data_IF_954480288794
#
_entry.id   IF_954480288794
#
_cell.length_a   1.000
_cell.length_b   1.000
_cell.length_c   1.000
_cell.angle_alpha   90.00
_cell.angle_beta   90.00
_cell.angle_gamma   90.00
#
_symmetry.space_group_name_H-M   'P 1'
#
loop_
_entity.id
_entity.type
_entity.pdbx_description
1 polymer ?
#
# COMPACT_ATOMS: atom_id res chain seq x y z
N UNK A 1 59.85 -55.92 26.73
CA UNK A 1 58.84 -54.95 26.07
C UNK A 1 58.33 -54.39 27.08
N UNK A 2 58.26 -53.03 27.03
CA UNK A 2 57.60 -52.24 28.59
C UNK A 2 57.18 -51.29 27.86
N UNK A 3 55.87 -51.09 27.41
CA UNK A 3 55.50 -49.69 26.63
C UNK A 3 54.92 -48.35 27.97
N UNK A 4 56.14 -47.45 28.03
CA UNK A 4 55.94 -46.50 29.30
C UNK A 4 54.54 -46.09 29.22
N UNK A 5 53.96 -46.01 30.13
CA UNK A 5 52.64 -44.75 30.70
C UNK A 5 52.80 -43.80 30.29
N UNK A 6 51.76 -42.78 29.54
CA UNK A 6 51.90 -41.77 29.05
C UNK A 6 51.66 -40.89 30.51
N UNK A 7 52.36 -39.25 30.05
CA UNK A 7 52.60 -39.11 31.44
C UNK A 7 51.28 -38.45 31.44
N UNK A 8 50.79 -37.38 32.72
CA UNK A 8 49.58 -36.68 33.56
C UNK A 8 49.48 -35.48 32.07
N UNK A 9 50.79 -35.22 31.49
CA UNK A 9 50.58 -33.63 30.79
C UNK A 9 50.16 -34.13 29.37
N UNK A 10 50.10 -35.51 29.17
CA UNK A 10 49.67 -36.44 27.87
C UNK A 10 48.14 -36.85 27.69
N UNK A 11 47.70 -37.16 28.78
CA UNK A 11 46.56 -37.22 29.24
C UNK A 11 45.64 -36.18 29.03
N UNK A 12 46.13 -34.71 30.01
CA UNK A 12 45.84 -33.87 29.95
C UNK A 12 45.48 -33.00 28.56
N UNK A 13 46.33 -33.60 27.46
CA UNK A 13 46.53 -32.37 25.97
C UNK A 13 45.18 -33.56 25.34
N UNK A 14 45.01 -34.86 25.35
CA UNK A 14 44.32 -35.73 25.07
C UNK A 14 42.85 -35.22 25.50
N UNK A 15 42.21 -35.01 26.68
CA UNK A 15 41.24 -34.43 27.11
C UNK A 15 40.92 -33.06 26.53
N UNK A 16 41.72 -32.19 26.61
CA UNK A 16 41.45 -30.94 25.84
C UNK A 16 41.28 -30.85 24.48
N UNK A 17 41.53 -31.66 23.58
CA UNK A 17 41.62 -32.13 22.47
C UNK A 17 40.33 -33.05 21.64
N UNK A 18 39.52 -33.09 22.86
CA UNK A 18 38.27 -34.00 22.78
C UNK A 18 37.32 -32.92 23.12
N UNK A 19 37.20 -32.24 24.03
CA UNK A 19 36.07 -31.06 24.60
C UNK A 19 35.92 -30.06 23.19
N UNK A 20 37.03 -29.94 22.34
CA UNK A 20 37.37 -28.85 21.68
C UNK A 20 36.18 -28.95 20.52
N UNK A 21 35.94 -30.29 19.75
CA UNK A 21 35.07 -30.89 18.66
C UNK A 21 33.64 -30.87 19.62
N UNK A 22 33.76 -31.27 20.56
CA UNK A 22 32.26 -31.24 20.90
C UNK A 22 31.35 -29.73 20.91
N UNK A 23 32.26 -29.08 21.12
CA UNK A 23 32.17 -27.18 21.90
C UNK A 23 31.44 -26.78 20.57
N UNK A 24 32.04 -26.91 19.17
CA UNK A 24 31.76 -26.53 17.88
C UNK A 24 30.21 -27.22 17.76
N UNK A 25 30.18 -28.76 18.01
CA UNK A 25 28.99 -29.28 17.47
C UNK A 25 27.18 -28.99 18.00
N UNK A 26 27.64 -28.18 19.26
CA UNK A 26 26.59 -27.77 19.91
C UNK A 26 26.08 -26.14 19.61
N UNK A 27 26.88 -25.21 18.88
CA UNK A 27 26.57 -24.46 18.42
C UNK A 27 25.62 -24.16 16.88
N UNK A 28 26.17 -25.15 16.34
CA UNK A 28 25.05 -25.46 14.92
C UNK A 28 23.64 -25.91 15.32
N UNK A 29 23.49 -26.65 16.56
CA UNK A 29 21.86 -27.03 16.79
C UNK A 29 21.06 -26.12 17.70
N UNK A 30 21.65 -25.11 17.95
CA UNK A 30 21.02 -23.69 18.52
C UNK A 30 20.84 -22.22 17.87
N UNK A 31 21.29 -22.14 17.11
CA UNK A 31 21.39 -21.03 16.31
C UNK A 31 20.50 -20.97 15.18
N UNK A 32 20.96 -21.96 14.26
CA UNK A 32 20.27 -22.24 12.99
C UNK A 32 18.54 -21.89 12.69
N UNK A 33 18.16 -21.90 13.42
CA UNK A 33 16.93 -20.96 12.99
C UNK A 33 17.03 -19.27 13.27
N UNK A 34 17.57 -18.39 12.78
CA UNK A 34 17.27 -17.56 12.03
C UNK A 34 15.76 -17.73 11.63
N UNK A 35 14.46 -17.36 12.25
CA UNK A 35 13.41 -17.24 12.00
C UNK A 35 13.44 -16.45 10.59
N UNK A 36 13.60 -17.35 9.23
CA UNK A 36 13.13 -16.47 8.11
C UNK A 36 11.78 -15.87 8.38
N UNK A 37 11.49 -14.23 8.56
CA UNK A 37 10.83 -13.78 8.49
C UNK A 37 10.30 -14.03 7.32
N UNK A 38 9.31 -15.01 6.83
CA UNK A 38 8.44 -14.77 5.43
C UNK A 38 7.69 -13.38 6.01
N UNK A 39 8.30 -12.09 5.61
CA UNK A 39 7.87 -10.90 5.22
C UNK A 39 6.65 -11.94 4.07
N UNK A 40 5.36 -12.08 4.93
CA UNK A 40 4.22 -11.68 3.91
C UNK A 40 4.42 -10.89 3.27
N UNK A 41 4.91 -11.07 1.88
CA UNK A 41 5.02 -9.99 0.13
C UNK A 41 3.63 -9.95 1.02
N UNK A 42 2.86 -8.54 1.37
CA UNK A 42 1.70 -8.57 1.36
C UNK A 42 1.11 -8.60 -0.13
N UNK A 43 0.07 -8.89 -0.63
CA UNK A 43 -0.68 -8.76 -2.05
C UNK A 43 -0.21 -6.83 -2.15
N UNK A 44 0.27 -7.34 -3.49
CA UNK A 44 1.09 -6.06 -4.14
C UNK A 44 -0.23 -4.81 -3.75
N UNK A 45 -1.48 -5.09 -3.90
CA UNK A 45 -2.02 -3.95 -3.37
C UNK A 45 -2.85 -4.25 -2.09
N UNK A 46 -2.42 -3.78 -0.87
CA UNK A 46 -3.42 -3.40 0.08
C UNK A 46 -4.11 -2.30 0.40
N UNK A 47 -5.14 -1.47 0.30
CA UNK A 47 -5.91 -0.08 0.02
C UNK A 47 -7.19 -0.07 0.44
N UNK A 48 -7.38 1.06 0.83
CA UNK A 48 -8.57 1.63 0.68
C UNK A 48 -9.35 2.69 -0.25
N UNK A 49 -10.85 2.92 -0.04
CA UNK A 49 -11.44 4.17 -1.14
C UNK A 49 -11.01 5.01 -0.29
N UNK A 50 -9.86 6.55 -1.08
CA UNK A 50 -10.54 7.32 -0.60
C UNK A 50 -11.43 8.51 -1.47
N UNK A 51 -12.55 8.34 -0.97
CA UNK A 51 -13.80 9.15 -1.45
C UNK A 51 -13.70 10.41 -0.99
N UNK A 52 -14.68 11.11 -2.07
CA UNK A 52 -14.76 12.94 -1.54
C UNK A 52 -15.21 13.44 -3.58
N UNK A 53 -14.44 12.44 -4.41
CA UNK A 53 -14.69 13.29 -6.01
C UNK A 53 -16.03 12.46 -6.34
N UNK A 54 -16.58 11.68 -5.80
CA UNK A 54 -17.89 11.03 -6.46
C UNK A 54 -19.28 11.53 -5.77
N UNK A 55 -19.03 12.53 -4.60
CA UNK A 55 -19.80 13.29 -3.87
C UNK A 55 -20.80 14.09 -4.01
N UNK A 56 -22.03 14.61 -3.80
CA UNK A 56 -22.67 15.73 -4.26
C UNK A 56 -24.00 15.15 -5.09
N UNK A 57 -24.97 16.76 -5.49
CA UNK A 57 -26.34 16.38 -4.86
C UNK A 57 -26.99 15.34 -5.62
N UNK A 58 -28.32 15.41 -4.80
CA UNK A 58 -29.19 14.93 -5.40
C UNK A 58 -29.39 14.98 -6.71
N UNK A 59 -29.25 13.76 -7.69
CA UNK A 59 -29.28 14.60 -9.09
C UNK A 59 -30.78 14.37 -9.39
N UNK A 60 -31.74 14.50 -9.25
CA UNK A 60 -33.00 15.01 -9.25
C UNK A 60 -33.40 16.33 -9.55
N UNK A 61 -32.56 16.92 -8.76
CA UNK A 61 -32.80 18.57 -7.88
C UNK A 61 -31.70 19.43 -8.67
N UNK A 62 -30.48 19.05 -8.61
CA UNK A 62 -28.91 20.00 -8.93
C UNK A 62 -28.05 19.56 -9.94
N UNK A 63 -28.28 18.74 -10.86
CA UNK A 63 -27.59 17.99 -11.58
C UNK A 63 -26.33 17.16 -10.94
N UNK A 64 -25.21 16.45 -12.32
CA UNK A 64 -24.48 15.56 -11.34
C UNK A 64 -23.44 16.09 -10.90
N UNK A 65 -22.93 17.37 -11.48
CA UNK A 65 -22.03 18.32 -11.57
C UNK A 65 -21.81 18.59 -10.03
N UNK A 66 -22.52 19.51 -9.52
CA UNK A 66 -22.32 20.37 -8.28
C UNK A 66 -21.09 21.41 -8.15
N UNK A 67 -20.77 21.74 -7.04
CA UNK A 67 -19.64 22.76 -6.91
C UNK A 67 -18.79 22.25 -5.91
N UNK A 68 -17.16 21.99 -6.86
CA UNK A 68 -15.80 21.84 -6.10
C UNK A 68 -16.20 22.96 -4.54
N UNK A 69 -15.49 22.16 -3.28
CA UNK A 69 -15.12 22.79 -2.04
C UNK A 69 -16.53 22.65 -1.44
N UNK A 70 -17.67 22.36 -2.05
CA UNK A 70 -18.94 22.11 -1.00
C UNK A 70 -19.50 21.06 -1.09
N UNK A 71 -20.05 20.51 -2.11
CA UNK A 71 -20.43 19.27 -2.56
C UNK A 71 -19.97 18.34 -2.44
N UNK A 72 -18.36 18.46 -3.10
CA UNK A 72 -17.41 17.54 -3.42
C UNK A 72 -16.39 18.10 -2.78
N UNK A 73 -15.12 17.18 -2.87
CA UNK A 73 -13.66 17.64 -2.92
C UNK A 73 -12.75 16.22 -3.64
N UNK A 74 -11.36 16.46 -3.27
CA UNK A 74 -10.49 15.43 -3.68
C UNK A 74 -9.85 15.31 -2.53
N UNK A 75 -9.45 14.09 -2.05
CA UNK A 75 -9.03 13.70 -0.63
C UNK A 75 -7.55 14.16 -0.78
N UNK A 76 -6.88 14.88 -0.86
CA UNK A 76 -5.53 15.37 -0.60
C UNK A 76 -5.59 17.17 -0.15
N UNK A 77 -4.42 17.09 0.77
CA UNK A 77 -3.95 18.34 1.31
C UNK A 77 -4.16 19.89 0.90
N UNK A 78 -3.97 19.63 -0.87
CA UNK A 78 -3.66 20.67 -1.34
C UNK A 78 -5.33 21.65 -1.84
N UNK A 79 -6.45 19.88 -2.15
CA UNK A 79 -7.75 20.45 -2.32
C UNK A 79 -8.51 20.32 -0.93
N UNK A 80 -8.02 19.66 0.13
CA UNK A 80 -9.02 19.75 1.15
C UNK A 80 -7.92 19.81 2.37
N UNK A 81 -7.65 21.05 2.88
CA UNK A 81 -6.95 21.12 4.19
C UNK A 81 -7.14 20.58 4.94
N UNK A 82 -5.69 20.09 5.96
CA UNK A 82 -5.87 19.27 7.17
C UNK A 82 -6.38 17.62 6.76
N UNK A 83 -6.23 17.31 5.20
CA UNK A 83 -6.75 16.14 4.93
C UNK A 83 -5.39 15.13 5.29
N UNK A 84 -5.13 14.17 5.85
CA UNK A 84 -3.91 13.26 5.97
C UNK A 84 -4.11 11.78 6.15
N UNK A 85 -5.49 11.56 5.61
CA UNK A 85 -5.44 10.05 5.25
C UNK A 85 -4.80 9.16 4.25
N UNK A 86 -4.53 10.11 3.11
CA UNK A 86 -3.59 8.94 2.84
C UNK A 86 -2.30 8.75 3.32
N UNK A 87 -1.74 9.92 4.03
CA UNK A 87 -0.35 9.70 4.89
C UNK A 87 -0.75 8.26 6.01
N UNK A 88 -1.28 8.57 6.68
CA UNK A 88 -1.99 7.26 7.92
C UNK A 88 -2.29 6.72 7.32
N UNK A 89 -3.00 6.03 6.29
CA UNK A 89 -3.21 4.83 5.68
C UNK A 89 -2.03 3.91 5.09
N UNK A 90 -0.73 4.91 4.40
CA UNK A 90 0.48 4.20 3.76
C UNK A 90 1.33 4.19 5.11
N UNK A 91 1.00 5.01 6.29
CA UNK A 91 1.93 4.39 7.49
C UNK A 91 1.28 3.20 8.41
N UNK A 92 0.09 2.69 7.70
CA UNK A 92 -0.90 0.84 8.22
C UNK A 92 -0.13 -0.01 7.06
N UNK A 93 0.70 0.92 5.91
CA UNK A 93 0.86 -0.30 5.06
C UNK A 93 -0.02 -0.46 3.68
N UNK A 94 -0.78 0.14 3.70
CA UNK A 94 -1.94 0.50 2.78
C UNK A 94 -1.44 1.36 1.73
N UNK A 95 -0.81 0.28 0.45
CA UNK A 95 -0.32 0.77 -0.16
C UNK A 95 -1.15 1.54 -1.69
N UNK A 96 -2.30 1.31 -1.54
CA UNK A 96 -3.12 1.52 -3.04
C UNK A 96 -4.93 2.31 -2.38
N UNK A 97 -4.77 3.01 -3.33
CA UNK A 97 -6.05 4.18 -3.32
C UNK A 97 -7.09 4.12 -4.47
N UNK A 98 -7.90 3.65 -4.04
CA UNK A 98 -9.12 3.66 -4.77
C UNK A 98 -9.46 5.32 -4.66
N UNK A 99 -9.81 5.57 -6.13
CA UNK A 99 -10.44 7.16 -6.28
C UNK A 99 -11.75 7.31 -7.06
N UNK A 100 -12.58 6.97 -6.31
CA UNK A 100 -13.99 7.15 -7.06
C UNK A 100 -13.98 8.86 -7.57
N UNK A 101 -14.74 8.95 -9.08
CA UNK A 101 -14.85 10.04 -9.47
C UNK A 101 -16.08 9.66 -10.03
N UNK A 102 -16.91 10.69 -10.60
CA UNK A 102 -18.04 11.03 -11.35
C UNK A 102 -17.72 11.51 -12.50
N UNK A 103 -18.21 10.94 -13.66
CA UNK A 103 -18.46 11.01 -15.31
C UNK A 103 -18.55 12.36 -15.21
N UNK A 104 -19.95 12.74 -15.26
CA UNK A 104 -20.91 14.10 -15.44
C UNK A 104 -19.97 15.20 -15.07
N UNK A 105 -19.13 15.07 -14.01
CA UNK A 105 -17.82 16.34 -13.70
C UNK A 105 -16.59 16.28 -14.65
N UNK A 106 -16.30 14.95 -15.25
CA UNK A 106 -15.21 15.14 -15.98
C UNK A 106 -15.58 15.43 -17.77
N UNK A 107 -16.85 15.22 -18.08
CA UNK A 107 -17.20 15.37 -19.13
C UNK A 107 -18.19 15.87 -19.13
N UNK A 108 -19.11 17.21 -19.70
CA UNK A 108 -20.31 17.64 -18.94
C UNK A 108 -21.07 16.87 -20.45
N UNK A 109 -20.80 17.13 -21.49
CA UNK A 109 -21.47 16.08 -22.85
C UNK A 109 -20.58 15.09 -23.34
N UNK A 110 -21.39 14.13 -23.52
CA UNK A 110 -20.99 12.34 -23.70
C UNK A 110 -19.94 12.59 -25.65
N UNK A 111 -18.56 12.63 -25.58
CA UNK A 111 -18.21 12.97 -26.69
C UNK A 111 -17.46 13.98 -26.69
N UNK A 112 -18.19 15.07 -25.53
CA UNK A 112 -17.02 16.11 -26.22
C UNK A 112 -15.83 16.25 -25.14
N UNK A 113 -14.92 17.30 -24.83
CA UNK A 113 -13.96 17.30 -24.36
C UNK A 113 -13.68 17.55 -22.76
N UNK A 114 -13.32 17.05 -22.07
CA UNK A 114 -12.87 16.99 -21.07
C UNK A 114 -13.04 18.10 -20.17
N UNK A 115 -13.91 18.89 -18.84
CA UNK A 115 -13.89 19.57 -17.82
C UNK A 115 -12.51 19.91 -17.81
N UNK A 116 -11.89 21.26 -17.96
CA UNK A 116 -10.04 21.23 -17.90
C UNK A 116 -10.08 21.71 -16.35
N UNK A 117 -10.74 22.11 -15.31
CA UNK A 117 -10.50 22.93 -14.22
C UNK A 117 -11.05 20.78 -13.08
N UNK A 118 -11.90 20.02 -13.62
CA UNK A 118 -12.27 18.85 -12.96
C UNK A 118 -11.18 18.00 -13.17
N UNK A 119 -10.63 17.86 -14.56
CA UNK A 119 -9.20 17.27 -15.09
C UNK A 119 -8.03 17.62 -14.44
N UNK A 120 -7.91 18.89 -13.95
CA UNK A 120 -6.75 19.42 -13.29
C UNK A 120 -6.91 18.89 -11.89
N UNK A 121 -7.78 18.91 -11.31
CA UNK A 121 -8.04 18.38 -9.73
C UNK A 121 -7.97 16.81 -9.60
N UNK A 122 -8.33 16.29 -10.62
CA UNK A 122 -7.54 14.72 -10.83
C UNK A 122 -6.35 14.75 -10.94
N UNK A 123 -6.00 15.24 -11.97
CA UNK A 123 -4.71 14.65 -12.19
C UNK A 123 -3.55 15.08 -10.92
N UNK A 124 -3.86 16.86 -10.39
CA UNK A 124 -3.37 17.13 -9.24
C UNK A 124 -3.53 15.87 -8.14
N UNK A 125 -4.40 15.21 -8.21
CA UNK A 125 -4.87 14.01 -6.86
C UNK A 125 -4.10 13.35 -7.16
N UNK A 126 -3.86 12.35 -8.37
CA UNK A 126 -3.35 11.31 -9.05
C UNK A 126 -1.28 11.30 -8.73
N UNK A 127 -1.07 12.92 -8.86
CA UNK A 127 -0.08 12.96 -8.74
C UNK A 127 0.60 12.95 -7.80
N UNK A 128 -0.45 13.79 -6.38
CA UNK A 128 0.17 13.94 -5.47
C UNK A 128 0.27 12.42 -3.92
N UNK A 129 -0.68 11.69 -5.10
CA UNK A 129 -0.75 10.11 -4.49
C UNK A 129 0.03 9.67 -4.95
N UNK A 130 0.71 9.70 -6.17
CA UNK A 130 1.95 9.03 -6.67
C UNK A 130 3.43 9.30 -5.88
N UNK A 131 3.41 10.28 -5.58
CA UNK A 131 4.79 11.19 -4.78
C UNK A 131 4.64 10.72 -2.99
N UNK A 132 3.84 9.64 -2.58
CA UNK A 132 3.77 8.87 -1.84
C UNK A 132 4.27 7.65 -2.09
N UNK A 133 4.41 7.27 -3.50
CA UNK A 133 4.65 6.07 -3.55
C UNK A 133 3.55 4.72 -3.53
N UNK A 134 2.07 5.70 -3.35
CA UNK A 134 0.90 5.18 -3.60
C UNK A 134 0.59 4.69 -5.34
N UNK A 135 -0.55 3.07 -5.30
CA UNK A 135 -0.69 3.24 -6.56
C UNK A 135 -2.64 3.59 -6.33
N UNK A 136 -2.88 4.18 -7.58
CA UNK A 136 -4.06 4.80 -7.72
C UNK A 136 -5.08 4.32 -8.94
N UNK A 137 -5.89 3.58 -8.07
CA UNK A 137 -7.17 3.08 -8.95
C UNK A 137 -8.10 4.03 -8.98
N UNK A 138 -8.15 4.50 -10.17
CA UNK A 138 -9.18 5.70 -11.08
C UNK A 138 -10.78 4.52 -11.13
N UNK A 139 -11.62 4.89 -10.65
CA UNK A 139 -13.04 4.65 -10.33
C UNK A 139 -14.17 5.40 -11.13
N UNK A 140 -14.12 5.38 -11.95
CA UNK A 140 -15.69 5.93 -12.40
C UNK A 140 -16.77 5.42 -11.80
N UNK A 141 -17.04 6.30 -10.77
CA UNK A 141 -17.94 5.99 -10.02
C UNK A 141 -19.64 5.84 -10.88
N UNK A 142 -19.97 5.63 -11.87
CA UNK A 142 -21.12 5.95 -12.28
C UNK A 142 -22.42 4.50 -12.65
N UNK A 143 -22.17 3.57 -11.88
CA UNK A 143 -23.03 2.27 -11.85
C UNK A 143 -23.68 2.17 -12.87
N UNK A 144 -23.30 2.31 -14.07
CA UNK A 144 -23.19 2.07 -15.67
C UNK A 144 -24.06 2.91 -16.63
N UNK A 145 -24.08 4.18 -15.69
CA UNK A 145 -25.06 5.44 -16.35
C UNK A 145 -24.24 6.99 -16.44
N UNK A 146 -24.81 6.96 -17.43
CA UNK A 146 -24.33 8.57 -17.43
C UNK A 146 -25.63 9.50 -17.61
N UNK A 147 -25.86 10.56 -16.78
CA UNK A 147 -27.14 11.52 -15.99
C UNK A 147 -28.46 10.13 -16.31
N UNK A 148 -28.26 8.93 -15.71
CA UNK A 148 -29.61 8.28 -15.30
C UNK A 148 -29.72 7.04 -16.48
N UNK A 149 -28.96 7.83 -17.62
CA UNK A 149 -29.26 6.64 -18.60
C UNK A 149 -27.75 5.59 -18.94
N UNK A 150 -28.44 4.05 -18.80
CA UNK A 150 -28.01 2.82 -18.86
C UNK A 150 -26.87 3.36 -20.51
N UNK A 151 -25.90 2.57 -20.13
CA UNK A 151 -24.53 2.72 -21.14
C UNK A 151 -24.43 1.38 -21.76
N UNK A 152 -24.35 1.19 -23.08
CA UNK A 152 -24.03 -0.23 -23.26
C UNK A 152 -25.25 -1.48 -23.84
N UNK A 153 -26.51 -0.62 -23.66
CA UNK A 153 -27.68 -1.91 -24.01
C UNK A 153 -27.99 -1.51 -25.81
#
# INVERSE_FOLDING_TARGET
>A
MWLGSPSKKTLIAMLMTGAALAAVSIAIYLGGFAAQSHRQTMPFLVGVNLAGAEFGPDKEQDGPRGVFGTEYTYPIADLTPGYESPAYFLAKGMNTFRLPVRWERLQYELGKPLDKDELARLALTVKKLGELDAWVILDLHNFGRYEGTLIGT
#
